data_IF_422254068595
#
_entry.id   IF_422254068595
#
_cell.length_a   1.000
_cell.length_b   1.000
_cell.length_c   1.000
_cell.angle_alpha   90.00
_cell.angle_beta   90.00
_cell.angle_gamma   90.00
#
_symmetry.space_group_name_H-M   'P 1'
#
loop_
_entity.id
_entity.type
_entity.pdbx_description
1 polymer ?
#
# COMPACT_ATOMS: atom_id res chain seq x y z
N UNK A 1 -1.55 12.53 -10.71
CA UNK A 1 -1.99 10.77 -10.12
C UNK A 1 -3.25 10.64 -10.95
N UNK A 2 -3.14 9.18 -11.91
CA UNK A 2 -4.56 9.35 -12.51
C UNK A 2 -5.22 8.53 -11.10
N UNK A 3 -6.80 8.70 -11.24
CA UNK A 3 -7.62 8.45 -9.98
C UNK A 3 -7.89 6.85 -10.16
N UNK A 4 -7.47 6.54 -8.65
CA UNK A 4 -7.07 5.12 -8.95
C UNK A 4 -8.66 4.69 -8.32
N UNK A 5 -9.54 4.04 -9.58
CA UNK A 5 -11.08 3.41 -9.37
C UNK A 5 -10.76 2.20 -9.32
N UNK A 6 -11.72 1.18 -8.66
CA UNK A 6 -12.26 -0.29 -8.47
C UNK A 6 -14.03 -0.23 -9.15
N UNK A 7 -13.75 -1.09 -10.06
CA UNK A 7 -14.58 -1.89 -10.28
C UNK A 7 -15.56 -2.70 -9.25
N UNK A 8 -16.57 -2.85 -8.29
CA UNK A 8 -17.42 -3.29 -7.64
C UNK A 8 -18.51 -3.87 -8.14
N UNK A 9 -19.11 -5.12 -8.44
CA UNK A 9 -20.03 -6.13 -8.55
C UNK A 9 -20.27 -6.80 -7.39
N UNK A 10 -21.78 -6.61 -7.71
CA UNK A 10 -23.15 -7.43 -6.49
C UNK A 10 -22.73 -9.00 -6.49
N UNK A 11 -22.52 -9.81 -6.01
CA UNK A 11 -22.63 -11.07 -6.11
C UNK A 11 -23.72 -12.06 -5.97
N UNK A 12 -24.81 -11.23 -5.36
CA UNK A 12 -26.02 -11.76 -5.65
C UNK A 12 -27.14 -11.57 -7.64
N UNK A 13 -26.48 -10.77 -7.70
CA UNK A 13 -26.88 -10.23 -8.85
C UNK A 13 -25.84 -9.47 -9.96
N UNK A 14 -25.40 -10.58 -10.69
CA UNK A 14 -23.88 -10.18 -11.27
C UNK A 14 -24.06 -8.92 -12.78
N UNK A 15 -25.87 -8.24 -12.80
CA UNK A 15 -25.41 -6.83 -13.88
C UNK A 15 -25.49 -5.99 -13.01
N UNK A 16 -25.31 -5.90 -11.50
CA UNK A 16 -24.65 -4.68 -10.94
C UNK A 16 -23.45 -4.36 -10.65
N UNK A 17 -23.12 -3.75 -11.22
CA UNK A 17 -21.68 -3.27 -11.31
C UNK A 17 -22.07 -1.77 -11.16
N UNK A 18 -20.29 -1.15 -10.67
CA UNK A 18 -20.50 0.54 -10.58
C UNK A 18 -18.79 0.58 -10.13
N UNK A 19 -18.51 2.21 -10.76
CA UNK A 19 -16.93 2.33 -10.14
C UNK A 19 -17.22 2.92 -9.01
N UNK A 20 -15.70 2.81 -8.20
CA UNK A 20 -15.73 3.73 -6.97
C UNK A 20 -14.26 4.18 -7.23
N UNK A 21 -14.23 5.19 -6.66
CA UNK A 21 -13.00 5.77 -7.12
C UNK A 21 -12.17 5.66 -5.52
N UNK A 22 -11.00 6.10 -5.31
CA UNK A 22 -9.97 5.79 -3.84
C UNK A 22 -9.30 6.83 -3.73
N UNK A 23 -8.71 7.29 -2.85
CA UNK A 23 -9.56 7.26 -1.64
C UNK A 23 -10.54 7.65 -1.40
N UNK A 24 -11.87 7.08 -1.27
CA UNK A 24 -13.18 7.64 -0.61
C UNK A 24 -13.93 8.13 0.84
N UNK A 25 -15.07 8.22 0.61
CA UNK A 25 -15.63 8.79 1.85
C UNK A 25 -17.00 7.66 2.41
N UNK A 26 -17.37 7.60 3.28
CA UNK A 26 -18.71 6.61 3.47
C UNK A 26 -20.04 7.17 3.23
N UNK A 27 -20.64 8.24 2.54
CA UNK A 27 -21.48 8.63 1.99
C UNK A 27 -21.29 8.03 0.08
N UNK A 28 -20.15 8.48 -0.09
CA UNK A 28 -20.35 7.43 -1.43
C UNK A 28 -20.45 6.22 -1.48
N UNK A 29 -19.41 5.31 -0.53
CA UNK A 29 -19.82 4.07 -0.56
C UNK A 29 -21.37 3.54 -0.43
N UNK A 30 -21.95 4.56 0.94
CA UNK A 30 -23.65 4.23 0.98
C UNK A 30 -23.91 4.20 -0.66
N UNK A 31 -24.56 5.46 -1.12
CA UNK A 31 -24.31 5.88 -2.50
C UNK A 31 -24.36 4.87 -3.39
N UNK A 32 -23.24 4.64 -3.59
CA UNK A 32 -22.90 2.76 -4.47
C UNK A 32 -23.52 2.16 -3.89
N UNK A 33 -24.00 1.51 -2.88
CA UNK A 33 -24.45 0.04 -2.35
C UNK A 33 -25.73 0.33 -2.32
N UNK A 34 -26.65 1.43 -2.37
CA UNK A 34 -27.60 2.06 -2.25
C UNK A 34 -28.41 1.63 -4.14
N UNK A 35 -27.65 2.07 -5.11
CA UNK A 35 -27.37 1.73 -6.64
C UNK A 35 -27.43 0.22 -6.91
N UNK A 36 -26.17 -0.20 -6.02
CA UNK A 36 -25.91 -1.66 -6.69
C UNK A 36 -27.02 -2.97 -5.80
N UNK A 37 -27.91 -2.52 -4.72
CA UNK A 37 -28.98 -2.88 -4.04
C UNK A 37 -28.55 -3.31 -2.68
N UNK A 38 -27.20 -3.46 -2.68
CA UNK A 38 -26.68 -3.73 -1.54
C UNK A 38 -26.94 -2.95 -0.02
N UNK A 39 -27.01 -3.82 1.22
CA UNK A 39 -27.45 -3.17 2.42
C UNK A 39 -26.25 -3.14 3.08
N UNK A 40 -25.94 -1.58 4.09
CA UNK A 40 -24.87 -1.44 4.65
C UNK A 40 -24.19 -2.56 5.83
N UNK A 41 -22.99 -2.96 5.52
CA UNK A 41 -22.21 -3.72 6.21
C UNK A 41 -22.35 -5.09 4.97
N UNK A 42 -23.26 -5.17 4.34
CA UNK A 42 -23.24 -6.29 2.96
C UNK A 42 -21.75 -7.14 2.64
N UNK A 43 -21.34 -8.04 2.34
CA UNK A 43 -20.35 -8.70 2.08
C UNK A 43 -20.51 -9.44 0.74
N UNK A 44 -22.21 -9.27 0.24
CA UNK A 44 -22.13 -9.95 -1.08
C UNK A 44 -21.45 -8.83 -2.25
N UNK A 45 -20.43 -8.24 -2.32
CA UNK A 45 -19.22 -7.73 -3.37
C UNK A 45 -18.61 -8.42 -3.57
N UNK A 46 -17.77 -8.03 -4.97
CA UNK A 46 -16.12 -8.34 -5.17
C UNK A 46 -15.98 -6.93 -5.84
N UNK A 47 -14.67 -6.79 -5.67
CA UNK A 47 -13.66 -6.04 -6.87
C UNK A 47 -13.19 -7.13 -7.88
N UNK A 48 -13.89 -6.50 -9.17
CA UNK A 48 -13.40 -7.34 -10.32
C UNK A 48 -12.48 -7.11 -11.23
N UNK A 49 -12.27 -5.47 -11.13
CA UNK A 49 -10.87 -5.09 -12.02
C UNK A 49 -10.64 -3.29 -11.28
N UNK A 50 -9.79 -3.50 -11.99
CA UNK A 50 -8.96 -2.11 -11.62
C UNK A 50 -9.02 -0.42 -12.53
N UNK A 51 -8.51 -0.04 -12.60
CA UNK A 51 -7.73 1.29 -13.38
C UNK A 51 -7.24 2.67 -12.11
N UNK A 52 -6.09 3.27 -13.18
CA UNK A 52 -5.43 4.38 -12.57
C UNK A 52 -4.64 3.77 -11.20
N UNK A 53 -4.28 2.23 -11.61
CA UNK A 53 -2.79 1.86 -10.36
C UNK A 53 -1.83 2.28 -10.67
N UNK A 54 -0.99 3.03 -9.29
CA UNK A 54 0.29 3.60 -10.22
C UNK A 54 1.31 2.95 -10.87
N UNK A 55 1.18 1.32 -10.74
CA UNK A 55 1.95 0.50 -11.28
C UNK A 55 1.00 -0.66 -11.24
N UNK A 56 1.00 -1.67 -12.77
CA UNK A 56 0.24 -2.67 -12.86
C UNK A 56 0.94 -3.82 -11.75
N UNK A 57 1.70 -3.61 -11.18
CA UNK A 57 2.26 -5.16 -9.74
C UNK A 57 1.42 -5.05 -8.64
N UNK A 58 0.38 -3.59 -8.53
CA UNK A 58 -1.13 -3.95 -7.63
C UNK A 58 -2.26 -4.99 -7.42
N UNK A 59 -2.35 -4.74 -9.21
CA UNK A 59 -3.70 -6.16 -9.54
C UNK A 59 -3.57 -6.78 -8.82
N UNK A 60 -3.29 -7.72 -8.08
CA UNK A 60 -3.04 -9.03 -7.57
C UNK A 60 -3.98 -8.82 -6.01
N UNK A 61 -3.24 -7.85 -5.42
CA UNK A 61 -3.74 -7.00 -4.17
C UNK A 61 -5.36 -6.49 -4.21
N UNK A 62 -5.05 -5.87 -5.64
CA UNK A 62 -6.60 -5.06 -5.28
C UNK A 62 -8.04 -5.68 -5.98
N UNK A 63 -7.25 -6.85 -6.97
CA UNK A 63 -8.43 -7.55 -8.05
C UNK A 63 -8.61 -8.93 -7.07
N UNK A 64 -10.05 -8.89 -6.96
CA UNK A 64 -10.67 -10.07 -6.18
C UNK A 64 -10.44 -9.97 -4.63
N UNK A 65 -10.46 -8.52 -4.08
CA UNK A 65 -10.62 -7.73 -3.00
C UNK A 65 -12.18 -7.90 -2.32
N UNK A 66 -12.19 -8.00 -1.44
CA UNK A 66 -13.80 -7.98 -0.61
C UNK A 66 -14.02 -6.85 0.52
N UNK A 67 -12.51 -6.11 0.49
CA UNK A 67 -12.25 -5.50 1.67
C UNK A 67 -12.50 -3.86 0.95
N UNK A 68 -13.12 -3.33 0.85
CA UNK A 68 -13.58 -1.74 0.58
C UNK A 68 -12.37 -0.43 1.60
N UNK A 69 -12.89 -1.11 2.79
CA UNK A 69 -11.66 -0.31 3.77
C UNK A 69 -10.58 -0.75 3.65
N UNK A 70 -10.09 -1.58 3.63
CA UNK A 70 -8.66 -1.83 3.40
C UNK A 70 -7.60 -1.36 1.78
N UNK A 71 -8.59 -1.23 1.07
CA UNK A 71 -8.66 -0.56 0.13
C UNK A 71 -8.14 0.74 -0.43
N UNK A 72 -9.71 1.54 0.48
CA UNK A 72 -9.75 2.63 0.58
C UNK A 72 -8.17 3.27 1.69
N UNK A 73 -7.41 2.30 2.70
CA UNK A 73 -6.19 2.37 3.10
C UNK A 73 -4.98 2.52 2.90
N UNK A 74 -5.12 1.69 1.46
CA UNK A 74 -3.82 1.51 0.94
C UNK A 74 -4.08 2.89 -0.44
N UNK A 75 -4.87 3.12 -0.77
CA UNK A 75 -5.41 3.60 -1.68
C UNK A 75 -4.54 5.32 -0.85
N UNK A 76 -5.34 5.79 0.28
CA UNK A 76 -4.87 7.12 0.77
C UNK A 76 -2.86 7.05 1.31
N UNK A 77 -2.82 5.42 1.54
CA UNK A 77 -0.90 5.50 1.46
C UNK A 77 -0.23 6.04 0.73
N UNK A 78 -0.74 5.10 -0.76
CA UNK A 78 -0.01 5.01 -1.65
C UNK A 78 -0.27 6.82 -2.45
N UNK A 79 -1.05 7.34 -1.99
CA UNK A 79 -1.40 9.18 -2.52
C UNK A 79 -0.31 9.86 -1.51
N UNK A 80 0.00 9.45 -0.64
CA UNK A 80 0.84 10.26 0.63
C UNK A 80 3.22 9.55 0.48
N UNK A 81 3.04 9.23 -0.66
CA UNK A 81 4.35 9.02 -0.54
C UNK A 81 4.96 9.87 -2.31
N UNK A 82 6.25 9.84 -2.04
CA UNK A 82 6.99 10.73 -2.88
C UNK A 82 7.28 10.04 -4.40
N UNK A 83 7.96 10.09 -5.45
CA UNK A 83 8.18 9.52 -6.48
C UNK A 83 9.08 8.17 -5.63
N UNK A 84 10.51 8.80 -5.00
CA UNK A 84 11.34 7.72 -4.78
C UNK A 84 10.82 6.26 -3.67
N UNK A 85 9.54 6.68 -3.05
CA UNK A 85 8.97 6.05 -2.05
C UNK A 85 8.27 4.86 -2.90
N UNK A 86 7.57 5.54 -3.81
CA UNK A 86 6.90 4.47 -4.75
C UNK A 86 7.68 4.09 -5.69
N UNK A 87 8.88 3.90 -6.10
CA UNK A 87 9.65 3.05 -6.91
C UNK A 87 9.96 1.91 -5.42
N UNK A 88 10.53 2.48 -4.52
CA UNK A 88 11.14 1.31 -2.96
C UNK A 88 9.52 0.53 -3.21
N UNK A 89 8.71 0.90 -2.85
CA UNK A 89 7.34 -0.19 -2.94
C UNK A 89 6.99 -1.16 -3.99
N UNK A 90 7.42 -0.55 -4.88
CA UNK A 90 7.14 -0.96 -6.47
C UNK A 90 8.44 -2.26 -6.35
N UNK A 91 9.65 -1.74 -6.21
CA UNK A 91 10.51 -2.85 -6.14
C UNK A 91 10.29 -4.09 -5.21
N UNK A 92 10.11 -3.69 -4.09
CA UNK A 92 9.29 -4.81 -2.68
C UNK A 92 8.27 -5.18 -3.25
N UNK A 93 7.70 -5.09 -4.38
CA UNK A 93 6.32 -5.94 -4.12
C UNK A 93 6.65 -7.35 -4.87
N UNK A 94 8.09 -6.50 -5.75
CA UNK A 94 8.39 -7.11 -7.25
C UNK A 94 9.11 -8.26 -6.46
N UNK A 95 9.96 -8.38 -5.67
CA UNK A 95 11.09 -9.00 -5.06
C UNK A 95 10.09 -10.08 -3.82
N UNK A 96 8.89 -9.58 -3.62
CA UNK A 96 7.75 -10.57 -3.01
C UNK A 96 7.95 -10.35 -1.46
N UNK A 97 7.13 -11.18 -1.27
CA UNK A 97 6.66 -11.41 0.85
C UNK A 97 5.66 -10.54 0.92
N UNK A 98 4.68 -10.16 0.10
CA UNK A 98 3.62 -9.39 0.31
C UNK A 98 2.31 -10.44 -0.04
N UNK A 99 1.63 -10.84 0.60
CA UNK A 99 -0.04 -11.52 -0.30
C UNK A 99 -1.06 -10.47 0.25
N UNK A 100 -1.31 -9.58 0.82
CA UNK A 100 -2.57 -8.68 1.03
C UNK A 100 -2.11 -7.23 1.03
N UNK A 101 -3.14 -6.58 0.63
CA UNK A 101 -3.29 -4.89 0.89
C UNK A 101 -3.43 -4.37 2.07
N UNK A 102 -3.13 -5.06 3.06
CA UNK A 102 -2.22 -4.91 4.63
C UNK A 102 -1.12 -4.57 4.88
N UNK A 103 -0.45 -5.84 3.85
CA UNK A 103 0.61 -5.82 3.89
C UNK A 103 1.36 -5.15 2.97
N UNK A 104 0.73 -4.60 1.96
CA UNK A 104 1.33 -3.64 1.30
C UNK A 104 1.56 -2.02 1.73
N UNK A 105 0.02 -1.50 2.63
CA UNK A 105 -0.74 -0.34 3.23
C UNK A 105 0.54 -0.80 4.64
N UNK A 106 1.37 -1.78 4.96
CA UNK A 106 2.03 -1.24 5.99
C UNK A 106 3.86 -1.06 5.42
N UNK A 107 3.97 -1.59 4.14
CA UNK A 107 5.35 -1.45 3.53
C UNK A 107 4.93 -0.36 2.94
N UNK A 108 4.01 0.54 2.52
CA UNK A 108 4.17 2.00 2.65
C UNK A 108 4.69 2.95 3.91
N UNK A 109 4.38 2.19 5.26
CA UNK A 109 5.05 3.16 6.37
C UNK A 109 6.60 2.63 6.79
N UNK A 110 7.23 1.56 6.19
CA UNK A 110 8.34 0.93 5.79
C UNK A 110 9.52 0.79 5.11
N UNK A 111 9.49 2.43 4.08
CA UNK A 111 10.17 2.77 2.67
C UNK A 111 11.89 2.47 3.33
N UNK A 112 11.70 3.06 4.41
CA UNK A 112 12.73 3.58 4.51
C UNK A 112 13.46 1.77 5.24
N UNK A 113 13.10 0.92 5.49
CA UNK A 113 13.74 -0.27 5.28
C UNK A 113 14.66 -0.96 4.01
N UNK A 114 14.14 -0.20 3.10
CA UNK A 114 14.75 -0.61 1.95
C UNK A 114 15.76 0.76 1.57
N UNK A 115 16.89 0.39 0.65
CA UNK A 115 17.71 1.04 -0.04
C UNK A 115 17.19 0.46 -1.64
N UNK A 116 17.04 1.43 -2.61
CA UNK A 116 17.18 0.75 -3.83
C UNK A 116 17.83 1.88 -4.57
N UNK A 117 18.73 1.08 -5.44
CA UNK A 117 19.81 2.00 -6.39
C UNK A 117 19.38 1.29 -7.99
N UNK A 118 18.42 2.81 -8.06
CA UNK A 118 17.90 2.30 -9.62
C UNK A 118 18.47 1.87 -10.56
N UNK A 119 19.90 2.56 -10.84
CA UNK A 119 20.90 2.35 -12.15
C UNK A 119 21.20 1.09 -11.97
N UNK A 120 20.95 0.51 -11.20
CA UNK A 120 21.69 -1.14 -11.15
C UNK A 120 21.20 -2.22 -11.12
N UNK A 121 21.03 -3.15 -12.41
CA UNK A 121 20.05 -3.87 -12.86
C UNK A 121 20.83 -4.99 -13.12
N UNK A 122 22.24 -5.58 -12.84
CA UNK A 122 23.01 -6.15 -12.68
C UNK A 122 24.26 -6.37 -11.88
N UNK A 123 24.70 -7.40 -11.95
CA UNK A 123 26.26 -7.76 -10.99
C UNK A 123 26.77 -6.88 -11.32
N UNK A 124 27.58 -6.63 -12.54
CA UNK A 124 28.55 -5.34 -13.06
C UNK A 124 28.10 -4.34 -12.61
N UNK A 125 27.22 -3.76 -12.69
CA UNK A 125 26.64 -2.29 -12.28
C UNK A 125 26.91 -2.51 -10.73
N UNK A 126 26.48 -3.49 -10.45
CA UNK A 126 26.59 -3.20 -8.13
C UNK A 126 27.99 -3.57 -8.33
N UNK A 127 29.02 -4.09 -8.83
CA UNK A 127 30.16 -3.97 -8.73
C UNK A 127 30.46 -2.25 -8.91
N UNK A 128 30.19 -1.92 -10.36
CA UNK A 128 31.13 -0.46 -10.53
C UNK A 128 30.30 0.76 -9.94
N UNK A 129 29.09 0.82 -9.26
CA UNK A 129 28.65 1.45 -8.03
C UNK A 129 29.59 1.66 -6.96
N UNK A 130 29.56 0.27 -6.29
CA UNK A 130 30.36 0.06 -4.96
C UNK A 130 31.73 0.32 -5.13
N UNK A 131 32.50 0.42 -6.63
CA UNK A 131 34.17 0.67 -6.97
C UNK A 131 33.85 2.25 -6.66
N UNK A 132 33.12 3.05 -7.38
CA UNK A 132 33.10 4.28 -7.99
C UNK A 132 32.03 5.31 -6.83
N UNK A 133 30.80 4.63 -6.86
CA UNK A 133 29.38 5.68 -6.35
C UNK A 133 29.34 5.64 -5.07
N UNK A 134 29.85 4.64 -4.03
CA UNK A 134 28.97 4.32 -3.10
C UNK A 134 29.56 4.59 -2.12
N UNK A 135 31.19 5.56 -2.49
CA UNK A 135 31.89 6.38 -0.51
C UNK A 135 32.45 4.75 -0.04
N UNK A 136 32.32 3.65 -0.41
CA UNK A 136 32.54 2.50 0.76
C UNK A 136 33.88 2.14 -0.10
N UNK A 137 34.62 2.19 -1.34
CA UNK A 137 36.18 1.87 -1.24
C UNK A 137 36.55 3.28 -1.69
N UNK A 138 37.60 3.00 -0.74
CA UNK A 138 38.49 4.18 -0.72
C UNK A 138 40.22 3.76 -1.46
N UNK A 139 40.33 3.70 -2.52
CA UNK A 139 41.70 3.27 -3.20
C UNK A 139 42.00 4.04 -4.36
N UNK A 140 43.29 3.97 -4.96
CA UNK A 140 43.81 5.00 -6.30
C UNK A 140 42.64 4.56 -7.82
N UNK A 141 42.19 4.99 -8.26
CA UNK A 141 41.41 4.80 -9.14
C UNK A 141 42.01 4.03 -10.61
N UNK A 142 43.43 3.63 -10.93
CA UNK A 142 44.30 2.64 -11.29
C UNK A 142 43.87 1.03 -10.82
N UNK A 143 43.71 1.22 -9.54
CA UNK A 143 43.18 0.04 -8.50
C UNK A 143 42.24 -0.75 -8.79
N UNK A 144 41.16 0.26 -9.05
CA UNK A 144 39.79 -0.15 -9.08
C UNK A 144 39.70 -0.50 -10.50
N UNK A 145 40.22 -0.03 -11.80
CA UNK A 145 40.08 -0.34 -12.96
C UNK A 145 41.49 -1.84 -12.67
N UNK A 146 41.44 -2.30 -12.07
CA UNK A 146 41.91 -3.93 -12.49
C UNK A 146 40.98 -4.99 -11.64
N UNK A 147 40.01 -4.57 -11.06
CA UNK A 147 39.27 -5.29 -10.50
C UNK A 147 37.59 -5.77 -10.70
N UNK A 148 37.63 -6.89 -11.20
CA UNK A 148 36.36 -7.16 -12.28
C UNK A 148 35.34 -7.07 -11.61
N UNK A 149 34.13 -5.86 -12.31
CA UNK A 149 33.04 -5.57 -11.69
C UNK A 149 31.60 -6.40 -11.55
N UNK A 150 31.78 -7.36 -12.24
CA UNK A 150 31.06 -9.05 -12.27
C UNK A 150 31.35 -9.61 -10.62
N UNK A 151 32.45 -10.16 -10.91
CA UNK A 151 32.94 -10.96 -9.92
C UNK A 151 33.23 -10.00 -8.06
N UNK A 152 32.93 -8.65 -8.44
CA UNK A 152 33.26 -7.93 -7.17
C UNK A 152 31.28 -7.43 -6.79
N UNK A 153 30.53 -7.13 -7.74
CA UNK A 153 29.36 -7.14 -7.78
C UNK A 153 28.65 -8.24 -7.11
N UNK A 154 28.70 -10.00 -7.36
CA UNK A 154 28.43 -10.68 -7.14
C UNK A 154 29.16 -11.21 -5.63
N UNK A 155 29.92 -10.59 -5.50
CA UNK A 155 30.23 -11.07 -4.32
C UNK A 155 29.53 -9.80 -2.84
N UNK A 156 29.10 -9.06 -3.56
CA UNK A 156 28.79 -7.68 -2.80
C UNK A 156 27.13 -8.20 -2.59
N UNK A 157 26.29 -9.02 -3.34
CA UNK A 157 24.99 -9.22 -3.65
C UNK A 157 24.87 -10.48 -2.77
N UNK A 158 25.75 -10.91 -3.09
CA UNK A 158 25.78 -12.41 -1.67
C UNK A 158 26.09 -11.76 -0.43
N UNK A 159 26.61 -10.88 -0.05
CA UNK A 159 26.97 -10.81 1.24
C UNK A 159 25.56 -9.65 1.94
N UNK A 160 25.15 -8.80 1.28
CA UNK A 160 23.98 -8.20 1.39
C UNK A 160 22.54 -8.57 1.73
N UNK A 161 22.44 -9.85 0.51
CA UNK A 161 21.28 -10.42 0.17
C UNK A 161 20.50 -9.81 -0.79
N UNK A 162 21.07 -9.03 -1.07
CA UNK A 162 19.70 -7.54 -2.17
C UNK A 162 19.12 -8.65 -3.26
N UNK A 163 17.76 -8.06 -4.25
CA UNK A 163 17.94 -8.54 -4.94
C UNK A 163 17.77 -7.45 -6.26
N UNK A 164 17.91 -8.26 -6.98
CA UNK A 164 17.65 -7.39 -9.12
C UNK A 164 16.34 -7.41 -9.33
N UNK A 165 15.78 -6.21 -9.12
CA UNK A 165 14.21 -5.73 -9.57
C UNK A 165 14.13 -4.94 -11.27
N UNK A 166 13.52 -5.15 -11.88
CA UNK A 166 12.89 -3.95 -12.60
C UNK A 166 13.36 -2.57 -12.40
N UNK A 167 13.10 -2.42 -10.81
CA UNK A 167 13.14 -0.78 -10.68
C UNK A 167 14.43 -0.65 -10.48
N UNK A 168 15.65 -1.86 -10.11
CA UNK A 168 17.13 -1.32 -9.50
C UNK A 168 17.25 -2.70 -8.44
N UNK A 169 18.44 -2.38 -7.89
CA UNK A 169 18.89 -3.39 -7.01
C UNK A 169 17.91 -2.92 -5.68
N UNK A 170 17.45 -3.57 -4.75
CA UNK A 170 16.78 -3.61 -3.53
C UNK A 170 17.30 -4.40 -2.42
N UNK A 171 17.63 -3.61 -1.28
CA UNK A 171 18.58 -4.09 -0.44
C UNK A 171 18.28 -3.53 0.91
N UNK A 172 18.66 -4.46 1.72
CA UNK A 172 17.82 -4.00 3.19
C UNK A 172 18.74 -2.71 3.59
N UNK A 173 18.26 -1.58 4.42
CA UNK A 173 19.08 -0.14 4.96
C UNK A 173 19.27 -0.79 6.71
N UNK A 174 18.64 -1.82 7.16
CA UNK A 174 19.55 -2.18 8.28
C UNK A 174 18.94 -1.97 8.98
N UNK A 175 17.90 -0.48 9.00
CA UNK A 175 16.22 -0.64 9.49
C UNK A 175 15.35 -1.25 10.37
N UNK A 176 14.87 -0.88 11.42
CA UNK A 176 13.94 -2.41 11.74
C UNK A 176 12.28 -1.70 11.16
N UNK A 177 11.86 -2.99 11.26
CA UNK A 177 10.43 -2.99 10.39
C UNK A 177 9.41 -2.75 11.40
N UNK A 178 8.74 -1.57 11.17
CA UNK A 178 7.50 -1.34 11.68
C UNK A 178 6.41 -2.25 11.57
N UNK A 179 6.38 -2.52 12.53
CA UNK A 179 4.85 -3.52 12.61
C UNK A 179 3.48 -2.96 13.19
N UNK A 180 2.38 -3.05 11.89
CA UNK A 180 1.56 -2.86 12.02
C UNK A 180 0.01 -3.35 12.56
N UNK A 181 -0.74 -3.21 12.81
CA UNK A 181 -1.80 -3.58 13.31
C UNK A 181 -2.67 -3.76 12.10
N UNK A 182 -1.90 -4.70 11.02
CA UNK A 182 -2.81 -5.35 9.71
C UNK A 182 -4.22 -5.70 9.67
N UNK A 183 -5.00 -6.60 11.02
CA UNK A 183 -6.44 -6.95 11.44
C UNK A 183 -7.14 -5.71 11.70
N UNK A 184 -6.46 -4.54 11.95
CA UNK A 184 -7.62 -3.35 11.88
C UNK A 184 -7.31 -2.47 11.14
N UNK A 185 -8.16 -2.15 10.42
CA UNK A 185 -8.04 -0.86 9.29
C UNK A 185 -8.10 0.61 10.39
N UNK A 186 -7.52 1.31 9.86
CA UNK A 186 -7.32 2.30 10.83
C UNK A 186 -8.59 3.50 10.99
N UNK A 187 -9.59 3.85 11.80
CA UNK A 187 -10.85 4.29 12.04
C UNK A 187 -11.05 5.47 10.75
N UNK A 188 -10.25 6.24 10.62
CA UNK A 188 -10.16 7.31 9.47
C UNK A 188 -9.91 6.76 8.00
N UNK A 189 -9.91 5.50 7.48
CA UNK A 189 -10.56 4.86 6.25
C UNK A 189 -11.67 3.89 6.30
N UNK A 190 -12.44 3.50 7.75
CA UNK A 190 -13.12 2.52 7.55
C UNK A 190 -14.35 3.73 6.85
N UNK A 191 -14.82 3.30 5.98
CA UNK A 191 -16.03 3.97 4.91
C UNK A 191 -17.72 2.84 4.60
N UNK A 192 -17.02 1.85 4.83
CA UNK A 192 -18.18 0.42 5.12
C UNK A 192 -18.79 0.72 6.11
N UNK A 193 -18.47 1.31 7.07
CA UNK A 193 -19.15 1.53 8.19
C UNK A 193 -20.66 1.97 8.63
N UNK A 194 -21.56 1.44 8.98
CA UNK A 194 -22.81 2.17 8.81
C UNK A 194 -22.94 3.33 9.47
N UNK A 195 -23.79 4.30 9.35
CA UNK A 195 -24.08 6.17 9.94
C UNK A 195 -24.11 5.69 11.08
N UNK A 196 -22.89 6.84 11.76
CA UNK A 196 -23.01 6.48 13.46
C UNK A 196 -24.52 7.19 13.94
N UNK A 197 -25.11 5.95 14.56
CA UNK A 197 -27.05 6.47 15.35
C UNK A 197 -26.54 7.66 16.18
N UNK A 198 -27.20 8.57 15.12
CA UNK A 198 -27.30 10.17 16.05
C UNK A 198 -27.87 9.85 17.56
N UNK A 199 -27.04 9.86 18.19
CA UNK A 199 -27.63 9.99 19.67
C UNK A 199 -28.97 10.98 20.36
N UNK A 200 -29.97 10.28 19.85
CA UNK A 200 -31.50 11.07 20.53
C UNK A 200 -31.39 11.99 21.35
N UNK A 201 -31.10 13.37 21.38
CA UNK A 201 -31.09 13.92 22.79
C UNK A 201 -31.75 13.16 23.74
N UNK A 202 -31.66 13.36 25.14
CA UNK A 202 -31.97 12.86 26.13
C UNK A 202 -33.06 14.04 26.40
N UNK A 203 -34.35 13.60 26.70
CA UNK A 203 -35.26 14.66 26.77
C UNK A 203 -34.91 14.81 28.22
N UNK A 204 -35.12 15.83 28.25
CA UNK A 204 -34.58 16.86 29.80
C UNK A 204 -36.01 16.02 30.53
N UNK A 205 -35.60 15.23 31.77
CA UNK A 205 -36.03 14.99 33.22
C UNK A 205 -37.14 16.10 33.79
N UNK A 206 -38.20 15.69 33.39
CA UNK A 206 -39.24 16.80 34.05
C UNK A 206 -38.88 16.78 35.81
N UNK A 207 -38.41 18.06 36.30
CA UNK A 207 -38.68 17.60 37.64
C UNK A 207 -40.06 17.70 38.48
N UNK A 208 -40.54 16.71 38.87
CA UNK A 208 -41.30 16.88 39.44
C UNK A 208 -41.49 17.45 40.96
N UNK A 209 -42.30 19.11 40.78
CA UNK A 209 -42.57 19.36 42.05
C UNK A 209 -43.27 18.57 43.06
N UNK A 210 -42.95 17.81 44.62
CA UNK A 210 -43.46 17.69 44.95
C UNK A 210 -43.95 18.58 45.94
N UNK A 211 -45.23 18.81 46.54
CA UNK A 211 -45.95 19.76 47.19
C UNK A 211 -44.72 20.15 48.60
N UNK A 212 -45.22 21.25 48.99
CA UNK A 212 -44.48 22.06 49.74
C UNK A 212 -45.25 21.95 51.54
N UNK A 213 -44.45 21.39 52.57
CA UNK A 213 -45.08 21.21 53.65
C UNK A 213 -44.54 22.05 54.73
#
# INVERSE_FOLDING_TARGET
MDKFEVLIINTREDDRQEWLALPTDAGKVRELFDRLGLAPGDQSYRISTSEGLPFPELAPFVEGSYNIDGLNWLAARLGELDAADMQIVRAAIVAGGFGTPADVAELTHNTEYYVLLPDVHDRAALGRYYLNDSGMVDMPEGWKAGIDPFCFGEAIAKQEGGIFTPQGYLVQSGDKWKEIDRAHVPEAYRVEAPAPVKERPKKPKQKHHGPEL
#
